data_IF_230193881769
#
_entry.id   IF_230193881769
#
_cell.length_a   1.000
_cell.length_b   1.000
_cell.length_c   1.000
_cell.angle_alpha   90.00
_cell.angle_beta   90.00
_cell.angle_gamma   90.00
#
_symmetry.space_group_name_H-M   'P 1'
#
loop_
_entity.id
_entity.type
_entity.pdbx_description
1 polymer ?
#
# COMPACT_ATOMS: atom_id res chain seq x y z
N UNK A 1 28.79 21.86 -56.44
CA UNK A 1 26.93 20.77 -56.04
C UNK A 1 27.02 19.96 -55.10
N UNK A 2 26.84 20.56 -54.00
CA UNK A 2 27.05 19.90 -52.96
C UNK A 2 25.53 19.08 -52.51
N UNK A 3 25.58 17.97 -52.40
CA UNK A 3 24.00 16.91 -52.18
C UNK A 3 24.41 16.65 -51.05
N UNK A 4 23.07 17.21 -50.14
CA UNK A 4 22.33 17.06 -49.20
C UNK A 4 22.03 15.90 -48.93
N UNK A 5 22.84 15.17 -48.12
CA UNK A 5 21.43 13.65 -47.70
C UNK A 5 20.88 14.76 -46.59
N UNK A 6 19.66 14.66 -46.40
CA UNK A 6 18.75 14.45 -45.23
C UNK A 6 18.91 13.15 -44.69
N UNK A 7 19.18 13.47 -43.44
CA UNK A 7 19.58 12.25 -42.43
C UNK A 7 17.71 12.43 -42.32
N UNK A 8 17.02 11.36 -42.06
CA UNK A 8 16.09 11.00 -41.21
C UNK A 8 16.30 10.79 -39.92
N UNK A 9 16.57 11.80 -38.86
CA UNK A 9 16.41 11.46 -37.86
C UNK A 9 15.43 10.97 -37.45
N UNK A 10 15.21 9.09 -37.56
CA UNK A 10 14.22 8.22 -36.66
C UNK A 10 14.23 8.76 -35.37
N UNK A 11 12.77 9.49 -34.99
CA UNK A 11 12.52 9.59 -33.46
C UNK A 11 12.36 8.62 -33.01
N UNK A 12 13.43 8.33 -32.45
CA UNK A 12 13.54 7.17 -31.26
C UNK A 12 12.59 7.55 -30.02
N UNK A 13 11.47 6.79 -30.34
CA UNK A 13 10.50 6.53 -29.46
C UNK A 13 10.96 5.77 -28.42
N UNK A 14 11.63 6.66 -27.36
CA UNK A 14 11.80 5.61 -26.02
C UNK A 14 10.30 5.62 -25.48
N UNK A 15 9.53 4.96 -25.68
CA UNK A 15 8.53 4.23 -25.10
C UNK A 15 9.11 3.64 -23.74
N UNK A 16 9.09 4.73 -23.18
CA UNK A 16 8.81 4.59 -21.68
C UNK A 16 7.86 5.33 -20.87
N UNK A 17 6.92 3.95 -21.39
CA UNK A 17 5.80 3.72 -20.58
C UNK A 17 5.90 3.24 -19.51
N UNK A 18 7.11 3.88 -18.50
CA UNK A 18 7.17 3.35 -17.31
C UNK A 18 5.75 4.68 -16.39
N UNK A 19 4.91 4.66 -16.39
CA UNK A 19 4.12 5.90 -15.73
C UNK A 19 4.72 6.62 -14.65
N UNK A 20 4.94 7.81 -14.65
CA UNK A 20 5.45 8.81 -14.00
C UNK A 20 5.02 8.59 -12.14
N UNK A 21 5.18 8.13 -11.57
CA UNK A 21 4.85 7.96 -10.23
C UNK A 21 4.93 9.11 -9.40
N UNK A 22 4.26 9.61 -9.12
CA UNK A 22 5.29 10.89 -7.78
C UNK A 22 5.55 9.56 -6.77
N UNK A 23 6.92 9.14 -6.70
CA UNK A 23 7.29 8.90 -5.70
C UNK A 23 7.89 10.16 -4.49
N UNK A 24 7.46 9.98 -3.55
CA UNK A 24 7.35 10.65 -2.26
C UNK A 24 8.63 10.86 -1.74
N UNK A 25 9.80 11.18 -1.87
CA UNK A 25 10.62 11.22 -1.64
C UNK A 25 11.37 10.94 -0.09
N UNK A 26 10.48 11.52 0.38
CA UNK A 26 10.14 11.30 2.17
C UNK A 26 9.78 9.43 2.89
N UNK A 27 9.38 9.00 1.47
CA UNK A 27 9.02 7.22 1.96
C UNK A 27 9.92 6.51 1.01
N UNK A 28 10.26 5.65 1.76
CA UNK A 28 11.33 4.13 2.06
C UNK A 28 10.13 3.22 2.24
N UNK A 29 9.77 2.22 0.97
CA UNK A 29 8.68 1.46 1.00
C UNK A 29 9.19 0.75 -0.12
N UNK A 30 9.11 -1.23 0.38
CA UNK A 30 9.25 -1.86 -0.72
C UNK A 30 8.20 -1.93 -1.96
N UNK A 31 9.15 -2.02 -2.79
CA UNK A 31 8.22 -2.38 -3.95
C UNK A 31 7.23 -3.65 -3.83
N UNK A 32 6.30 -3.96 -4.80
CA UNK A 32 5.18 -5.22 -4.97
C UNK A 32 6.41 -6.45 -5.99
N UNK A 33 6.49 -7.58 -5.89
CA UNK A 33 6.95 -8.15 -6.80
C UNK A 33 6.14 -8.32 -7.97
N UNK A 34 7.00 -8.58 -8.75
CA UNK A 34 6.40 -8.43 -10.38
C UNK A 34 5.98 -9.46 -11.19
N UNK A 35 6.14 -11.17 -9.71
CA UNK A 35 5.60 -12.39 -10.32
C UNK A 35 3.66 -12.18 -9.54
N UNK A 36 3.39 -11.14 -9.11
CA UNK A 36 2.09 -11.35 -8.18
C UNK A 36 1.42 -9.75 -9.18
N UNK A 37 -0.06 -10.08 -9.82
CA UNK A 37 -0.66 -9.07 -10.22
C UNK A 37 -1.23 -8.07 -9.14
N UNK A 38 -0.73 -7.74 -8.44
CA UNK A 38 -1.11 -6.94 -7.28
C UNK A 38 -2.19 -5.28 -8.14
N UNK A 39 -2.67 -4.80 -9.54
CA UNK A 39 -2.96 -3.76 -9.94
C UNK A 39 -3.83 -3.29 -9.27
N UNK A 40 -4.95 -4.37 -8.71
CA UNK A 40 -6.31 -4.27 -8.56
C UNK A 40 -6.37 -3.68 -6.67
N UNK A 41 -5.29 -3.17 -6.13
CA UNK A 41 -4.73 -3.16 -4.70
C UNK A 41 -4.41 -1.81 -5.04
N UNK A 42 -4.06 -1.11 -6.09
CA UNK A 42 -3.23 0.27 -6.33
C UNK A 42 -4.25 1.13 -6.08
N UNK A 43 -4.41 2.35 -5.50
CA UNK A 43 -5.50 3.82 -4.90
C UNK A 43 -5.45 4.28 -6.06
N UNK A 44 -6.50 5.28 -6.01
CA UNK A 44 -6.69 5.91 -6.52
C UNK A 44 -5.86 7.58 -7.17
N UNK A 45 -4.49 7.16 -6.42
CA UNK A 45 -3.39 8.07 -6.92
C UNK A 45 -2.21 7.25 -7.85
N UNK A 46 -2.77 5.86 -7.93
CA UNK A 46 -1.65 5.16 -8.60
C UNK A 46 -0.44 4.67 -7.58
N UNK A 47 -0.81 4.48 -6.44
CA UNK A 47 -0.10 4.05 -5.41
C UNK A 47 0.21 2.30 -5.08
N UNK A 48 0.99 1.86 -5.01
CA UNK A 48 1.54 0.77 -4.20
C UNK A 48 0.33 0.63 -2.84
N UNK A 49 0.00 -0.78 -2.16
CA UNK A 49 -0.31 -1.20 -0.48
C UNK A 49 0.54 -0.73 0.18
N UNK A 50 2.13 -0.99 -0.50
CA UNK A 50 2.87 -0.60 0.49
C UNK A 50 3.40 1.20 0.15
N UNK A 51 2.72 1.92 -0.64
CA UNK A 51 3.04 3.05 -0.52
C UNK A 51 1.77 3.31 0.50
N UNK A 52 0.56 3.19 0.78
CA UNK A 52 -0.75 3.56 0.96
C UNK A 52 -0.21 3.40 2.76
N UNK A 53 0.29 2.48 2.89
CA UNK A 53 0.91 1.74 4.38
C UNK A 53 1.71 2.62 4.47
N UNK A 54 2.71 2.99 4.09
CA UNK A 54 3.80 4.16 4.49
C UNK A 54 3.20 5.64 4.77
N UNK A 55 2.26 5.79 3.89
CA UNK A 55 1.63 7.27 4.04
C UNK A 55 0.66 7.53 5.17
N UNK A 56 0.16 6.43 5.58
CA UNK A 56 -0.74 5.83 7.15
C UNK A 56 0.35 5.69 8.04
N UNK A 57 0.99 5.24 8.07
CA UNK A 57 2.11 5.34 9.11
C UNK A 57 3.03 6.80 9.50
N UNK A 58 3.38 7.11 8.33
CA UNK A 58 3.97 8.64 8.13
C UNK A 58 3.12 9.84 9.35
N UNK A 59 2.06 9.37 8.79
CA UNK A 59 0.71 10.31 10.11
C UNK A 59 1.22 9.80 11.33
N UNK A 60 1.02 8.66 12.01
CA UNK A 60 1.67 8.20 12.91
C UNK A 60 2.83 8.59 13.82
N UNK A 61 3.71 9.32 13.22
CA UNK A 61 5.37 9.34 13.66
C UNK A 61 5.69 10.81 12.97
N UNK A 62 4.88 11.36 12.60
CA UNK A 62 5.24 13.04 12.69
C UNK A 62 5.82 13.24 11.71
N UNK A 63 5.96 12.51 10.13
CA UNK A 63 6.81 12.27 9.14
C UNK A 63 7.77 11.01 8.69
N UNK A 64 8.83 11.66 8.07
CA UNK A 64 9.80 10.19 7.77
C UNK A 64 9.83 8.93 8.29
N UNK A 65 8.88 7.70 6.94
CA UNK A 65 8.30 6.48 7.61
C UNK A 65 8.66 5.53 6.67
N UNK A 66 9.01 4.73 7.15
CA UNK A 66 9.99 3.70 6.31
C UNK A 66 9.23 2.07 6.99
N UNK A 67 8.74 1.21 5.59
CA UNK A 67 8.41 0.09 6.09
C UNK A 67 9.99 -0.80 5.26
N UNK A 68 10.22 -1.53 5.75
CA UNK A 68 11.62 -2.53 5.39
C UNK A 68 11.00 -3.76 4.52
N UNK A 69 11.44 -3.93 3.17
CA UNK A 69 11.27 -4.91 2.75
C UNK A 69 11.25 -6.51 3.35
N UNK A 70 10.22 -7.67 3.41
CA UNK A 70 10.59 -8.43 4.12
C UNK A 70 10.70 -10.07 3.16
N UNK A 71 11.32 -10.30 4.08
CA UNK A 71 12.05 -11.69 3.41
C UNK A 71 11.03 -12.71 3.70
N UNK A 72 10.86 -13.90 2.89
CA UNK A 72 9.73 -15.29 2.73
C UNK A 72 9.90 -16.38 4.20
N UNK A 73 8.86 -16.15 5.16
CA UNK A 73 8.91 -17.02 6.14
C UNK A 73 8.80 -15.84 7.36
N UNK A 74 8.53 -14.45 6.95
CA UNK A 74 8.60 -13.89 8.24
C UNK A 74 7.53 -12.51 7.52
N UNK A 75 6.81 -11.62 8.39
CA UNK A 75 5.66 -10.94 8.27
C UNK A 75 6.04 -9.71 9.26
N UNK A 76 5.34 -8.57 8.29
CA UNK A 76 5.32 -7.35 9.45
C UNK A 76 4.67 -7.67 11.11
N UNK A 77 5.00 -6.88 11.73
CA UNK A 77 4.58 -7.13 13.40
C UNK A 77 5.10 -5.38 13.78
N UNK A 78 4.43 -4.76 14.45
CA UNK A 78 4.77 -3.73 15.40
C UNK A 78 5.27 -4.53 16.45
N UNK A 79 6.25 -3.70 17.17
CA UNK A 79 6.88 -3.54 18.75
C UNK A 79 6.12 -2.42 19.20
N UNK A 80 5.87 -2.66 20.65
CA UNK A 80 4.96 -2.12 21.43
C UNK A 80 4.96 -0.41 21.14
N UNK A 81 6.32 -0.31 20.59
CA UNK A 81 6.70 1.83 20.63
C UNK A 81 5.91 2.06 19.19
N UNK A 82 5.72 0.76 18.51
CA UNK A 82 4.73 1.42 17.25
C UNK A 82 3.24 1.25 17.31
N UNK A 83 2.71 0.66 18.43
CA UNK A 83 1.61 0.38 18.66
C UNK A 83 0.51 1.45 19.52
N UNK A 84 0.16 2.36 18.60
CA UNK A 84 -0.46 3.52 19.10
C UNK A 84 -1.74 3.36 18.30
N UNK A 85 -2.88 4.61 18.57
CA UNK A 85 -4.46 4.98 18.27
C UNK A 85 -4.14 5.10 16.09
N UNK A 86 -3.03 5.37 16.22
CA UNK A 86 -3.08 5.34 14.43
C UNK A 86 -2.84 4.31 13.39
N UNK A 87 -1.89 3.26 14.34
CA UNK A 87 -1.38 2.01 14.12
C UNK A 87 -2.45 0.81 14.10
N UNK A 88 -2.57 1.15 15.38
CA UNK A 88 -4.22 0.53 15.93
C UNK A 88 -5.41 0.06 15.73
N UNK A 89 -5.18 0.18 14.35
CA UNK A 89 -6.70 0.60 13.03
C UNK A 89 -6.68 -0.67 12.14
N UNK A 90 -7.68 -1.58 12.01
CA UNK A 90 -7.57 -2.49 10.63
C UNK A 90 -7.24 -1.93 9.77
N UNK A 91 -7.41 -0.73 9.22
CA UNK A 91 -7.14 -0.14 8.10
C UNK A 91 -5.89 0.13 8.07
N UNK A 92 -5.06 -0.06 8.85
CA UNK A 92 -3.68 0.34 8.74
C UNK A 92 -3.41 -0.98 8.47
N UNK A 93 -3.49 -1.72 9.67
CA UNK A 93 -3.54 -3.50 9.00
C UNK A 93 -3.62 -4.08 8.25
N UNK A 94 -4.98 -3.76 7.49
CA UNK A 94 -5.14 -4.33 5.79
C UNK A 94 -4.56 -3.54 4.83
N UNK A 95 -3.67 -2.77 5.32
CA UNK A 95 -3.06 -2.01 4.23
C UNK A 95 -1.62 -2.26 4.01
N UNK A 96 -1.31 -3.00 5.15
CA UNK A 96 0.26 -3.52 5.61
C UNK A 96 -0.07 -5.01 5.32
N UNK A 97 -1.02 -6.13 5.31
CA UNK A 97 -1.32 -6.82 5.08
C UNK A 97 -1.35 -7.02 3.73
N UNK A 98 -1.41 -6.06 3.29
CA UNK A 98 -1.97 -5.89 1.27
C UNK A 98 0.02 -5.54 1.05
N UNK A 99 0.52 -4.77 1.41
CA UNK A 99 1.89 -4.71 0.83
C UNK A 99 2.95 -6.06 1.33
N UNK A 100 2.33 -6.62 2.55
CA UNK A 100 3.36 -7.60 2.81
C UNK A 100 3.00 -8.85 1.64
N UNK A 101 1.61 -9.46 1.03
CA UNK A 101 1.12 -10.20 0.62
C UNK A 101 1.33 -9.56 -1.33
N UNK A 102 1.93 -8.76 -1.18
CA UNK A 102 1.93 -8.10 -2.69
C UNK A 102 3.85 -8.43 -2.96
N UNK A 103 4.39 -8.31 -1.92
CA UNK A 103 5.80 -8.80 -1.90
C UNK A 103 6.05 -10.33 -1.56
N UNK A 104 4.80 -10.96 -1.93
CA UNK A 104 4.44 -12.46 -1.85
C UNK A 104 4.73 -13.18 -0.45
N UNK A 105 4.58 -12.59 0.72
CA UNK A 105 4.78 -13.08 2.13
C UNK A 105 3.88 -13.01 2.59
N UNK A 106 3.83 -14.01 3.72
CA UNK A 106 2.28 -13.61 4.76
C UNK A 106 2.18 -12.58 5.48
N UNK A 107 1.26 -12.86 5.89
CA UNK A 107 0.65 -11.59 7.28
C UNK A 107 0.11 -12.08 8.33
N UNK A 108 0.17 -12.05 9.71
CA UNK A 108 -0.34 -12.37 11.04
C UNK A 108 -1.93 -11.94 11.32
N UNK A 109 -2.26 -12.64 11.98
CA UNK A 109 -3.51 -12.31 12.91
C UNK A 109 -3.98 -10.66 13.25
N UNK A 110 -5.48 -9.85 13.15
CA UNK A 110 -5.52 -9.36 13.71
C UNK A 110 -4.96 -9.03 15.38
N UNK A 111 -5.67 -9.97 15.89
CA UNK A 111 -5.11 -10.36 17.06
C UNK A 111 -4.28 -10.16 17.38
N UNK A 112 -2.82 -11.03 17.32
CA UNK A 112 -1.30 -10.89 17.12
C UNK A 112 -1.03 -9.70 17.01
N UNK A 113 -1.12 -9.11 15.87
CA UNK A 113 -1.06 -7.48 15.02
C UNK A 113 -1.02 -6.55 16.40
N UNK A 114 -2.82 -6.78 17.07
CA UNK A 114 -3.06 -5.81 17.81
C UNK A 114 -2.69 -6.37 19.23
N UNK A 115 -2.08 -6.83 19.53
CA UNK A 115 -1.78 -7.50 21.13
C UNK A 115 -1.36 -6.37 22.27
N UNK A 116 -0.47 -5.71 21.39
CA UNK A 116 -0.25 -4.45 22.31
C UNK A 116 -0.73 -2.83 22.16
N UNK A 117 -2.34 -3.11 21.34
CA UNK A 117 -3.01 -1.82 21.67
C UNK A 117 -3.58 -1.86 22.77
N UNK A 118 -3.64 -0.72 23.20
CA UNK A 118 -4.63 -0.24 24.16
C UNK A 118 -6.07 0.04 23.71
N UNK A 119 -5.95 0.42 22.48
CA UNK A 119 -7.48 0.63 21.78
C UNK A 119 -7.59 0.77 20.60
N UNK A 120 -8.38 0.08 20.03
CA UNK A 120 -8.40 0.35 18.41
C UNK A 120 -9.51 0.16 17.67
N UNK A 121 -9.19 0.49 16.61
CA UNK A 121 -10.13 1.24 15.88
C UNK A 121 -10.50 0.24 14.34
N UNK A 122 -11.76 -0.71 14.47
CA UNK A 122 -12.63 -1.42 13.40
C UNK A 122 -12.81 -0.47 12.51
N UNK A 123 -12.59 -0.90 10.87
CA UNK A 123 -13.05 -0.57 9.73
C UNK A 123 -12.66 0.99 9.72
N UNK A 124 -12.31 1.79 10.19
CA UNK A 124 -11.85 3.04 10.89
C UNK A 124 -10.35 3.86 10.91
N UNK A 125 -9.56 4.59 10.16
CA UNK A 125 -8.50 4.79 10.51
C UNK A 125 -8.96 6.32 11.07
N UNK A 126 -8.42 6.14 12.62
CA UNK A 126 -8.36 7.65 13.33
C UNK A 126 -7.64 9.10 12.56
N UNK A 127 -6.76 8.99 12.32
CA UNK A 127 -6.16 10.29 11.34
C UNK A 127 -6.71 11.02 10.53
N UNK A 128 -6.59 11.89 10.05
CA UNK A 128 -6.39 12.58 8.79
C UNK A 128 -5.69 11.84 7.59
N UNK A 129 -6.11 11.59 6.82
CA UNK A 129 -5.72 10.48 5.62
C UNK A 129 -4.79 12.17 4.98
N UNK A 130 -3.30 12.06 4.79
CA UNK A 130 -2.54 12.96 3.73
C UNK A 130 -3.35 13.26 2.31
N UNK A 131 -3.12 14.28 1.78
CA UNK A 131 -3.81 14.98 0.53
C UNK A 131 -3.13 14.15 -0.42
N UNK A 132 -1.70 13.64 -0.48
CA UNK A 132 -0.83 12.67 -0.84
C UNK A 132 -0.88 11.64 -1.32
N UNK A 133 -2.01 11.06 -0.21
CA UNK A 133 -2.31 9.29 -0.56
C UNK A 133 -4.20 9.23 -0.42
N UNK A 134 -4.85 8.65 -0.65
CA UNK A 134 -6.19 8.12 -0.35
C UNK A 134 -6.19 6.24 -0.02
N UNK A 135 -6.84 5.99 1.01
CA UNK A 135 -7.00 4.71 1.51
C UNK A 135 -8.07 4.16 0.29
N UNK A 136 -7.84 3.05 -0.09
CA UNK A 136 -8.86 2.29 -0.82
C UNK A 136 -9.86 1.66 -0.34
N UNK A 137 -11.19 1.16 -0.35
CA UNK A 137 -12.32 0.84 -0.28
C UNK A 137 -11.77 -0.51 0.28
N UNK A 138 -10.68 -1.19 0.07
CA UNK A 138 -10.62 -2.71 0.08
C UNK A 138 -10.06 -2.78 1.69
N UNK A 139 -9.43 -1.44 1.91
CA UNK A 139 -8.53 -1.82 3.57
C UNK A 139 -9.37 -1.50 4.31
N UNK A 140 -10.83 -1.48 3.98
CA UNK A 140 -11.90 -1.00 5.31
C UNK A 140 -12.41 -2.67 5.80
N UNK A 141 -12.23 -3.23 5.50
CA UNK A 141 -12.38 -5.06 5.64
C UNK A 141 -13.26 -4.69 6.90
N UNK A 142 -14.42 -6.08 7.34
CA UNK A 142 -14.28 -6.30 8.95
C UNK A 142 -13.68 -6.96 9.69
N UNK A 143 -12.90 -7.00 9.39
CA UNK A 143 -11.78 -7.91 10.52
C UNK A 143 -11.58 -7.64 12.20
N UNK A 144 -11.79 -8.73 13.27
CA UNK A 144 -11.66 -8.65 14.64
C UNK A 144 -11.37 -9.88 14.57
N UNK A 145 -10.85 -10.13 15.91
CA UNK A 145 -10.58 -11.09 16.94
C UNK A 145 -9.16 -12.13 16.17
N UNK A 146 -9.21 -13.16 15.92
CA UNK A 146 -8.06 -13.44 14.96
C UNK A 146 -8.40 -13.90 13.58
N UNK A 147 -9.08 -12.90 12.94
CA UNK A 147 -9.49 -12.59 11.63
C UNK A 147 -8.12 -12.31 10.66
N UNK A 148 -7.80 -12.77 10.04
CA UNK A 148 -6.73 -11.97 8.78
C UNK A 148 -7.31 -11.40 7.64
N UNK A 149 -6.34 -10.67 7.04
CA UNK A 149 -6.66 -9.90 5.77
C UNK A 149 -6.99 -10.93 4.98
N UNK A 150 -8.56 -11.10 4.25
CA UNK A 150 -8.95 -11.36 3.15
C UNK A 150 -8.21 -10.68 1.88
N UNK A 151 -7.58 -11.49 0.75
CA UNK A 151 -6.94 -11.04 -0.59
C UNK A 151 -7.85 -10.93 -1.04
N UNK A 152 -9.38 -12.29 -1.45
CA UNK A 152 -9.67 -12.08 -2.20
C UNK A 152 -10.68 -11.25 -2.34
N UNK A 153 -11.37 -10.89 -0.98
CA UNK A 153 -12.42 -10.06 -0.70
C UNK A 153 -11.81 -8.79 -1.37
N UNK A 154 -10.96 -8.65 -0.90
CA UNK A 154 -9.76 -7.34 -1.02
C UNK A 154 -10.11 -7.02 -2.72
N UNK A 155 -9.67 -7.91 -3.39
CA UNK A 155 -9.32 -8.03 -4.84
C UNK A 155 -10.73 -7.47 -5.63
N UNK A 156 -12.05 -8.22 -5.07
CA UNK A 156 -13.33 -8.21 -5.28
C UNK A 156 -13.32 -6.60 -5.08
N UNK A 157 -13.60 -6.22 -3.71
CA UNK A 157 -13.80 -4.87 -3.88
C UNK A 157 -12.98 -3.95 -4.25
N UNK A 158 -11.66 -4.19 -4.43
CA UNK A 158 -11.40 -3.18 -5.90
C UNK A 158 -11.01 -3.37 -7.01
N UNK A 159 -11.90 -4.18 -7.69
CA UNK A 159 -12.27 -4.31 -9.07
C UNK A 159 -13.33 -3.61 -9.11
N UNK A 160 -14.39 -3.46 -8.43
CA UNK A 160 -15.61 -2.48 -7.73
C UNK A 160 -15.57 -1.71 -7.58
N UNK A 161 -14.87 -0.62 -7.05
CA UNK A 161 -15.71 0.58 -6.45
C UNK A 161 -16.11 1.18 -6.22
N UNK A 162 -17.07 1.16 -7.12
CA UNK A 162 -18.80 2.13 -7.16
C UNK A 162 -19.88 1.04 -6.77
N UNK A 163 -19.81 -0.14 -6.24
CA UNK A 163 -21.00 -0.81 -5.57
C UNK A 163 -21.71 -0.56 -4.39
N UNK A 164 -20.61 -0.06 -3.15
CA UNK A 164 -21.12 -0.44 -1.86
C UNK A 164 -21.30 1.25 -1.20
N UNK A 165 -22.08 2.12 -1.56
CA UNK A 165 -22.23 3.33 -1.15
C UNK A 165 -24.19 3.15 -1.72
N UNK A 166 -24.50 2.09 -1.54
CA UNK A 166 -26.17 2.00 -1.71
C UNK A 166 -26.44 1.54 -0.49
#
# INVERSE_FOLDING_TARGET
MFLLLALFTTVWSTSLWWHVRCEDPSLNVPACSSQFDYQWSVNSKGQSPCQVSGYLGSVCFGGAFSIPAVTPGEYYSLGSELQNNCTCSTVYYSALSACASCQGVSYTTWADFSTNCSTVFLSVYPQTIPSGTAVPHWAYQAITGSATFNTTLAQEAGVYPHLQQQ
#
